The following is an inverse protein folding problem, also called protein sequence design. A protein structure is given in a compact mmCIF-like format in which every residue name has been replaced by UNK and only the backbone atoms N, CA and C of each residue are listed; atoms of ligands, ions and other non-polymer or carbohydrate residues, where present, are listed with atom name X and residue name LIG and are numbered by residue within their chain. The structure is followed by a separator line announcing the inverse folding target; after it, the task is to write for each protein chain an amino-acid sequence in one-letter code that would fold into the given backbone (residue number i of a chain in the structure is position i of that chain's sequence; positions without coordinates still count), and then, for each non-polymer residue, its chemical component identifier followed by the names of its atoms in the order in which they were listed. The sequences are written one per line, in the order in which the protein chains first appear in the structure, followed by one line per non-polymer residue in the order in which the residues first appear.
data_IF_682588228460
#
_entry.id   IF_682588228460
#
_cell.length_a   1.000
_cell.length_b   1.000
_cell.length_c   1.000
_cell.angle_alpha   90.00
_cell.angle_beta   90.00
_cell.angle_gamma   90.00
#
_symmetry.space_group_name_H-M   'P 1'
#
loop_
_entity.id
_entity.type
_entity.pdbx_description
1 polymer ?
#
# COMPACT_ATOMS: atom_id res chain seq x y z
N UNK A 1 -12.59 -4.33 -9.05
CA UNK A 1 -12.87 -5.71 -7.75
C UNK A 1 -11.43 -6.49 -7.96
N UNK A 2 -10.87 -7.06 -9.47
CA UNK A 2 -10.01 -7.76 -8.98
C UNK A 2 -8.69 -7.08 -8.39
N UNK A 3 -8.70 -5.77 -7.82
CA UNK A 3 -7.00 -5.02 -7.86
C UNK A 3 -8.08 -4.96 -6.01
N UNK A 4 -8.90 -4.90 -5.59
CA UNK A 4 -9.61 -4.99 -4.31
C UNK A 4 -9.87 -6.24 -3.66
N UNK A 5 -9.77 -7.55 -4.17
CA UNK A 5 -9.78 -8.48 -4.22
C UNK A 5 -8.10 -8.82 -3.40
N UNK A 6 -7.71 -8.74 -4.53
CA UNK A 6 -5.98 -9.04 -3.92
C UNK A 6 -5.50 -7.89 -2.96
N UNK A 7 -6.14 -7.16 -2.98
CA UNK A 7 -5.28 -6.36 -1.72
C UNK A 7 -6.28 -6.54 -0.26
N UNK A 8 -7.59 -6.67 -0.45
CA UNK A 8 -7.60 -7.50 0.84
C UNK A 8 -7.14 -9.04 0.93
N UNK A 9 -6.93 -9.76 0.10
CA UNK A 9 -5.98 -11.01 0.55
C UNK A 9 -4.65 -10.69 1.04
N UNK A 10 -4.24 -9.49 0.72
CA UNK A 10 -2.74 -9.28 1.16
C UNK A 10 -3.55 -8.91 2.76
N UNK A 11 -4.15 -7.92 2.78
CA UNK A 11 -4.35 -7.45 3.93
C UNK A 11 -4.71 -8.85 5.05
N UNK A 12 -5.08 -9.78 4.94
CA UNK A 12 -5.54 -10.92 5.58
C UNK A 12 -4.67 -11.74 5.66
N UNK A 13 -3.64 -11.97 4.90
CA UNK A 13 -2.08 -12.49 5.11
C UNK A 13 -1.68 -11.74 5.79
N UNK A 14 -1.37 -10.04 6.14
CA UNK A 14 -0.85 -9.07 6.81
C UNK A 14 -1.30 -10.03 8.00
N UNK A 15 -2.66 -10.07 8.45
CA UNK A 15 -4.13 -9.79 9.62
C UNK A 15 -3.07 -11.64 10.50
N UNK A 16 -2.70 -12.40 9.64
CA UNK A 16 -2.50 -12.99 9.90
C UNK A 16 -0.72 -13.69 10.52
N UNK A 17 -0.51 -12.98 10.17
CA UNK A 17 1.25 -12.78 10.23
C UNK A 17 1.13 -11.79 11.46
N UNK A 18 0.86 -10.82 11.73
CA UNK A 18 0.15 -9.69 12.74
C UNK A 18 0.35 -10.85 13.81
N UNK A 19 -1.27 -11.87 14.03
CA UNK A 19 -0.72 -12.51 14.69
C UNK A 19 0.13 -13.27 15.47
N UNK A 20 1.45 -13.80 14.53
CA UNK A 20 2.77 -14.24 15.16
C UNK A 20 3.02 -13.63 15.85
N UNK A 21 3.20 -12.20 16.14
CA UNK A 21 3.77 -10.82 16.89
C UNK A 21 2.75 -10.71 18.13
N UNK A 22 1.84 -11.48 18.25
CA UNK A 22 0.95 -11.67 19.52
C UNK A 22 2.05 -11.92 21.29
N UNK A 23 2.82 -12.01 21.12
CA UNK A 23 3.72 -12.74 22.34
C UNK A 23 5.09 -11.66 22.65
N UNK A 24 4.93 -10.12 21.58
CA UNK A 24 5.89 -9.77 22.03
C UNK A 24 5.23 -8.46 22.87
N UNK A 25 5.84 -8.04 23.74
CA UNK A 25 4.82 -6.72 24.18
C UNK A 25 4.69 -5.64 23.84
N UNK A 26 3.80 -5.27 23.74
CA UNK A 26 2.68 -4.53 23.22
C UNK A 26 3.85 -2.74 22.90
N UNK A 27 4.25 -2.64 24.05
CA UNK A 27 5.28 -1.39 24.09
C UNK A 27 6.58 -1.42 22.99
N UNK A 28 6.83 -3.00 23.19
CA UNK A 28 7.99 -3.20 22.11
C UNK A 28 7.56 -3.01 20.78
N UNK A 29 6.45 -3.29 20.49
CA UNK A 29 6.08 -3.00 18.72
C UNK A 29 5.76 -2.00 18.37
N UNK A 30 5.13 -1.09 19.33
CA UNK A 30 5.11 0.62 18.88
C UNK A 30 6.17 1.21 18.98
N UNK A 31 7.62 1.12 19.55
CA UNK A 31 8.68 1.39 19.82
C UNK A 31 9.41 1.01 18.34
N UNK A 32 8.92 -0.21 17.99
CA UNK A 32 10.02 -0.71 16.82
C UNK A 32 8.63 -0.15 15.36
N UNK A 33 7.43 0.43 15.64
CA UNK A 33 6.51 0.86 14.64
C UNK A 33 6.87 2.47 14.44
N UNK A 34 7.25 3.05 15.57
CA UNK A 34 7.86 4.57 15.11
C UNK A 34 9.10 4.13 14.75
N UNK A 35 9.88 3.79 15.07
CA UNK A 35 11.84 3.44 14.29
C UNK A 35 10.99 3.23 12.78
N UNK A 36 10.32 1.92 12.09
CA UNK A 36 10.43 1.81 10.97
C UNK A 36 9.62 3.10 10.08
N UNK A 37 8.54 3.30 10.74
CA UNK A 37 7.61 4.47 10.01
C UNK A 37 8.27 4.83 9.49
N UNK A 38 9.74 5.89 10.85
CA UNK A 38 10.10 7.15 11.03
C UNK A 38 11.26 7.14 9.87
N UNK A 39 11.79 5.73 9.70
CA UNK A 39 13.27 5.34 8.71
C UNK A 39 12.80 4.87 7.41
N UNK A 40 11.69 4.07 7.40
CA UNK A 40 11.10 4.02 6.39
C UNK A 40 10.32 5.70 5.36
N UNK A 41 9.99 6.49 6.06
CA UNK A 41 9.64 7.65 5.49
C UNK A 41 10.86 8.74 5.08
N UNK A 42 11.47 8.22 5.79
CA UNK A 42 13.18 9.44 5.56
C UNK A 42 13.70 8.67 4.13
N UNK A 43 13.39 7.36 4.66
CA UNK A 43 14.47 6.79 3.37
C UNK A 43 13.75 7.20 1.93
N UNK A 44 12.49 7.27 1.88
CA UNK A 44 11.43 7.74 0.70
C UNK A 44 11.65 9.03 0.43
N UNK A 45 11.59 10.13 1.24
CA UNK A 45 11.97 11.35 1.32
C UNK A 45 13.21 11.25 0.53
N UNK A 46 14.70 10.89 1.06
CA UNK A 46 15.76 11.16 0.65
C UNK A 46 16.38 10.70 -0.42
N UNK A 47 15.61 9.15 -0.83
CA UNK A 47 16.24 8.63 -2.25
C UNK A 47 15.13 8.94 -3.88
N UNK A 48 15.76 8.90 -4.27
CA UNK A 48 15.70 9.22 -5.79
C UNK A 48 14.16 8.35 -6.14
N UNK A 49 14.83 7.49 -5.89
CA UNK A 49 13.88 5.91 -6.46
C UNK A 49 14.03 4.92 -5.08
N UNK A 50 12.42 4.72 -4.65
CA UNK A 50 12.21 4.19 -3.18
C UNK A 50 12.99 2.50 -3.28
N UNK A 51 14.27 2.63 -2.51
CA UNK A 51 14.99 1.11 -2.54
C UNK A 51 14.02 0.00 -1.76
N UNK A 52 13.04 -0.87 -1.66
CA UNK A 52 12.27 -1.19 -0.93
C UNK A 52 12.33 -2.43 -1.76
N UNK A 53 12.14 -4.03 -1.07
CA UNK A 53 11.75 -5.04 -2.11
C UNK A 53 10.65 -5.00 -2.42
N UNK A 54 10.47 -4.65 -4.17
CA UNK A 54 9.64 -5.10 -5.08
C UNK A 54 9.82 -5.58 -6.33
N UNK A 55 9.18 -5.81 -7.20
CA UNK A 55 9.09 -6.37 -8.37
C UNK A 55 9.30 -5.36 -9.52
N UNK A 56 10.88 -5.39 -10.40
CA UNK A 56 10.80 -4.49 -11.09
C UNK A 56 10.06 -5.20 -12.74
N UNK A 57 10.04 -6.28 -12.59
CA UNK A 57 8.92 -6.60 -13.54
C UNK A 57 7.15 -6.32 -13.80
N UNK A 58 6.91 -5.78 -15.23
CA UNK A 58 5.89 -5.76 -15.17
C UNK A 58 4.95 -6.41 -15.10
N UNK A 59 3.24 -6.75 -15.17
CA UNK A 59 2.79 -8.13 -14.67
C UNK A 59 2.68 -8.27 -16.59
N UNK A 60 3.29 -9.44 -16.63
CA UNK A 60 2.95 -9.76 -18.24
C UNK A 60 1.27 -9.55 -19.18
N UNK A 61 1.43 -9.00 -20.22
CA UNK A 61 0.02 -8.55 -21.42
C UNK A 61 -0.36 -10.04 -21.39
N UNK A 62 0.52 -11.44 -21.35
CA UNK A 62 -0.17 -12.36 -21.65
C UNK A 62 -1.46 -13.15 -21.01
N UNK A 63 -1.40 -12.70 -20.15
CA UNK A 63 -3.02 -12.87 -19.22
C UNK A 63 -4.06 -12.53 -20.47
N UNK A 64 -4.01 -11.20 -21.01
CA UNK A 64 -5.06 -11.14 -21.63
C UNK A 64 -5.95 -11.90 -23.25
N UNK A 65 -4.02 -12.88 -22.94
CA UNK A 65 -4.78 -13.37 -24.23
C UNK A 65 -6.01 -15.10 -23.95
N UNK A 66 -6.50 -14.76 -22.81
CA UNK A 66 -7.67 -15.80 -23.04
C UNK A 66 -8.90 -15.12 -22.63
N UNK A 67 -9.03 -13.63 -22.77
CA UNK A 67 -10.20 -12.87 -23.10
C UNK A 67 -10.21 -11.87 -22.10
N UNK A 68 -10.92 -10.87 -22.37
CA UNK A 68 -10.61 -9.30 -21.58
C UNK A 68 -11.06 -9.23 -20.56
N UNK A 69 -12.23 -9.63 -20.16
CA UNK A 69 -12.69 -10.36 -18.53
C UNK A 69 -11.88 -10.90 -17.95
N UNK A 70 -11.45 -12.31 -18.05
CA UNK A 70 -10.42 -13.21 -17.57
C UNK A 70 -9.36 -12.78 -16.78
N UNK A 71 -8.90 -11.96 -18.44
CA UNK A 71 -7.43 -11.35 -17.71
C UNK A 71 -7.20 -10.19 -17.10
N UNK A 72 -7.70 -9.52 -17.54
CA UNK A 72 -8.67 -8.17 -16.15
C UNK A 72 -8.64 -7.84 -15.31
N UNK A 73 -9.29 -9.55 -14.84
CA UNK A 73 -9.62 -9.62 -13.22
C UNK A 73 -8.54 -10.18 -12.77
N UNK A 74 -7.55 -11.05 -13.33
CA UNK A 74 -6.57 -11.96 -12.76
C UNK A 74 -5.31 -10.53 -12.55
N UNK A 75 -5.55 -9.81 -13.56
CA UNK A 75 -4.26 -8.75 -13.89
C UNK A 75 -4.56 -8.10 -12.42
N UNK A 76 -6.11 -7.51 -12.38
CA UNK A 76 -6.23 -6.88 -11.18
C UNK A 76 -6.41 -7.27 -9.96
N UNK A 77 -6.39 -8.60 -9.77
CA UNK A 77 -6.03 -9.62 -8.63
C UNK A 77 -4.34 -9.51 -8.28
N UNK A 78 -3.17 -9.60 -9.44
CA UNK A 78 -1.93 -9.77 -9.05
C UNK A 78 -1.68 -7.97 -8.75
N UNK A 79 -2.14 -6.98 -9.57
CA UNK A 79 -2.19 -5.65 -9.32
C UNK A 79 -2.65 -5.19 -8.18
N UNK A 80 -3.41 -5.55 -7.73
CA UNK A 80 -4.24 -5.14 -6.13
C UNK A 80 -3.34 -5.79 -5.15
N UNK A 81 -2.38 -7.33 -5.31
CA UNK A 81 -1.63 -7.42 -4.26
C UNK A 81 -0.40 -7.14 -3.71
N UNK A 82 0.10 -6.50 -4.49
CA UNK A 82 1.13 -5.29 -4.14
C UNK A 82 2.47 -6.32 -4.62
N UNK A 83 2.10 -7.57 -4.25
CA UNK A 83 3.76 -8.16 -4.29
C UNK A 83 4.52 -8.26 -5.60
N UNK A 84 3.90 -8.33 -6.60
CA UNK A 84 4.39 -8.31 -8.22
C UNK A 84 4.26 -7.07 -9.12
N UNK A 85 4.37 -5.87 -8.10
CA UNK A 85 4.33 -4.46 -9.15
C UNK A 85 4.99 -3.54 -8.48
N UNK A 86 5.18 -2.28 -9.26
CA UNK A 86 5.87 -1.29 -8.07
C UNK A 86 5.40 -0.72 -7.70
N UNK A 87 5.84 -0.46 -6.19
CA UNK A 87 5.34 0.64 -4.79
C UNK A 87 5.84 1.61 -5.30
N UNK A 88 5.18 3.34 -5.81
CA UNK A 88 6.24 4.01 -5.92
C UNK A 88 6.43 4.69 -4.80
N UNK A 89 5.47 4.81 -3.46
CA UNK A 89 5.60 5.24 -2.25
C UNK A 89 5.55 4.07 -0.93
N UNK A 90 6.47 4.95 -0.44
CA UNK A 90 6.47 4.07 0.92
C UNK A 90 5.04 4.06 1.79
N UNK A 91 4.24 4.67 1.61
CA UNK A 91 2.78 4.53 2.08
C UNK A 91 2.35 3.11 2.49
N UNK A 92 2.50 2.29 1.17
CA UNK A 92 1.80 1.25 1.51
C UNK A 92 2.51 0.35 2.42
N UNK A 93 4.19 0.57 2.21
CA UNK A 93 4.97 -0.21 3.11
C UNK A 93 4.39 0.20 4.62
N UNK A 94 4.37 1.18 4.65
CA UNK A 94 3.82 2.07 6.40
C UNK A 94 2.56 1.26 6.70
N UNK A 95 1.64 1.37 5.99
CA UNK A 95 0.70 0.64 6.52
C UNK A 95 0.79 -0.79 6.76
N UNK A 96 1.59 -1.64 5.65
CA UNK A 96 1.76 -3.29 6.10
C UNK A 96 2.68 -3.21 7.45
N UNK A 97 3.47 -2.38 7.78
CA UNK A 97 4.17 -2.31 9.08
C UNK A 97 3.44 -1.85 10.32
N UNK A 98 2.37 -1.08 10.22
CA UNK A 98 0.71 -0.63 10.60
C UNK A 98 0.48 -1.56 10.99
N UNK A 99 0.08 -2.75 10.31
CA UNK A 99 -1.13 -3.67 10.64
C UNK A 99 0.03 -4.76 11.65
N UNK A 100 1.17 -5.19 10.99
CA UNK A 100 2.29 -6.22 11.47
C UNK A 100 2.12 -5.96 13.03
N UNK A 101 2.65 -4.20 13.30
CA UNK A 101 2.98 -4.33 14.78
C UNK A 101 1.99 -3.99 15.78
N UNK A 102 0.85 -3.19 15.10
CA UNK A 102 -0.33 -2.80 15.71
C UNK A 102 -0.72 -3.67 16.50
N UNK A 103 -1.10 -4.99 15.16
CA UNK A 103 -2.31 -6.25 15.48
C UNK A 103 -3.31 -5.48 15.77
N UNK A 104 -3.81 -5.01 14.38
CA UNK A 104 -5.20 -4.61 14.99
C UNK A 104 -6.60 -6.20 14.47
N UNK A 105 -7.47 -6.04 14.98
CA UNK A 105 -8.79 -6.51 14.18
C UNK A 105 -8.30 -7.15 13.24
N UNK A 106 -8.71 -8.41 13.02
CA UNK A 106 -8.47 -9.40 11.73
C UNK A 106 -9.42 -8.55 10.33
N UNK A 107 -10.17 -8.01 10.60
CA UNK A 107 -10.84 -6.99 9.92
C UNK A 107 -10.68 -5.94 9.68
N UNK A 108 -10.09 -5.47 10.21
CA UNK A 108 -9.40 -3.99 10.00
C UNK A 108 -8.12 -4.26 9.01
N UNK A 109 -7.58 -5.55 9.21
CA UNK A 109 -6.31 -5.78 8.17
C UNK A 109 -7.10 -5.92 6.69
N UNK A 110 -8.44 -7.08 6.48
CA UNK A 110 -8.83 -7.01 5.73
C UNK A 110 -9.01 -5.67 4.91
N UNK A 111 -9.58 -5.10 5.62
CA UNK A 111 -10.59 -3.44 4.74
C UNK A 111 -9.18 -2.12 4.37
N UNK A 112 -8.32 -2.45 5.66
CA UNK A 112 -6.89 -1.50 4.98
C UNK A 112 -6.54 -2.34 3.49
N UNK A 113 -6.51 -3.56 2.97
CA UNK A 113 -5.94 -4.01 2.39
C UNK A 113 -6.74 -4.03 1.10
N UNK A 114 -7.85 -4.35 1.29
CA UNK A 114 -9.36 -4.04 0.19
C UNK A 114 -9.12 -2.55 -0.03
N UNK A 115 -8.59 -1.07 0.49
CA UNK A 115 -8.67 0.23 0.61
C UNK A 115 -7.86 0.15 -0.65
N UNK A 116 -6.45 -0.39 0.05
CA UNK A 116 -4.80 -0.71 -0.98
C UNK A 116 -5.56 -0.88 -2.23
N UNK A 117 -6.06 -1.86 -2.34
CA UNK A 117 -6.32 -2.89 -4.20
C UNK A 117 -7.37 -1.41 -4.60
N UNK A 118 -8.23 -1.61 -3.85
CA UNK A 118 -9.40 -0.37 -4.49
C UNK A 118 -8.65 0.57 -4.99
N UNK A 119 -7.88 1.80 -4.09
CA UNK A 119 -7.15 3.04 -4.25
C UNK A 119 -6.65 2.96 -6.17
N UNK A 120 -5.74 1.21 -6.01
CA UNK A 120 -5.24 1.20 -7.36
C UNK A 120 -5.92 1.46 -8.75
N UNK A 121 -7.14 0.85 -8.23
CA UNK A 121 -8.11 1.06 -9.49
C UNK A 121 -8.57 2.56 -9.78
N UNK A 122 -8.89 2.81 -8.32
CA UNK A 122 -9.21 4.52 -8.73
C UNK A 122 -8.55 5.18 -9.47
N UNK A 123 -7.26 5.60 -8.94
CA UNK A 123 -6.01 6.45 -10.04
C UNK A 123 -6.27 5.96 -11.36
N UNK A 124 -7.13 4.78 -11.80
CA UNK A 124 -6.68 4.45 -13.27
C UNK A 124 -8.03 5.34 -13.63
N UNK A 125 -9.18 4.98 -12.86
CA UNK A 125 -10.75 5.20 -13.35
C UNK A 125 -10.42 6.76 -13.20
N UNK A 126 -9.78 7.69 -12.43
CA UNK A 126 -9.83 9.18 -12.51
C UNK A 126 -8.86 9.75 -13.52
N UNK A 127 -7.24 9.16 -13.29
CA UNK A 127 -7.45 8.96 -15.22
C UNK A 127 -7.56 8.96 -16.13
N UNK A 128 -8.85 8.09 -16.28
CA UNK A 128 -9.73 7.95 -17.46
C UNK A 128 -11.10 9.23 -17.68
N UNK A 129 -11.10 9.18 -16.40
CA UNK A 129 -12.33 10.02 -16.45
C UNK A 129 -11.90 11.56 -16.29
N UNK A 130 -10.98 12.08 -15.78
CA UNK A 130 -10.68 13.62 -15.89
C UNK A 130 -10.39 13.89 -17.16
N UNK A 131 -9.36 12.77 -17.42
CA UNK A 131 -8.58 12.62 -19.09
C UNK A 131 -8.54 13.89 -19.68
N UNK A 132 -8.30 15.54 -18.97
CA UNK A 132 -8.17 16.91 -19.36
C UNK A 132 -6.66 17.12 -20.35
N UNK A 133 -6.85 17.82 -21.01
CA UNK A 133 -5.89 18.24 -21.57
C UNK A 133 -4.80 18.80 -20.16
N UNK A 134 -3.28 18.97 -20.02
CA UNK A 134 -2.54 19.09 -19.25
C UNK A 134 -2.53 18.27 -17.93
N UNK A 135 -3.45 17.16 -17.58
CA UNK A 135 -3.29 16.47 -16.18
C UNK A 135 -2.46 15.60 -16.34
N UNK A 136 -2.17 14.68 -17.39
CA UNK A 136 -0.97 14.25 -17.48
C UNK A 136 0.59 14.79 -17.45
N UNK A 137 0.91 16.06 -18.03
CA UNK A 137 1.85 17.01 -17.50
C UNK A 137 1.96 17.21 -16.10
N UNK A 138 0.80 17.72 -15.73
CA UNK A 138 1.03 17.75 -14.13
C UNK A 138 1.40 16.55 -13.53
N UNK A 139 0.98 15.47 -13.57
CA UNK A 139 0.77 14.14 -12.74
C UNK A 139 2.64 13.63 -13.18
N UNK A 140 3.06 13.91 -14.18
CA UNK A 140 4.56 13.45 -14.65
C UNK A 140 5.31 14.79 -14.17
N UNK A 141 5.50 15.51 -14.08
CA UNK A 141 5.75 16.72 -13.06
C UNK A 141 6.16 17.03 -11.92
N UNK A 142 4.93 16.35 -11.63
CA UNK A 142 4.92 16.15 -9.95
C UNK A 142 5.01 14.71 -9.22
N UNK A 143 5.03 13.64 -9.93
CA UNK A 143 5.10 12.41 -9.84
C UNK A 143 5.62 12.39 -7.87
N UNK A 144 7.07 12.30 -8.08
CA UNK A 144 7.61 11.80 -6.89
C UNK A 144 7.24 13.54 -5.50
N UNK A 145 6.86 14.15 -5.82
CA UNK A 145 6.54 14.95 -4.72
C UNK A 145 4.93 14.37 -4.26
N UNK A 146 3.84 14.21 -5.12
CA UNK A 146 3.03 13.35 -4.32
C UNK A 146 2.94 12.10 -3.61
N UNK A 147 3.83 11.43 -4.39
CA UNK A 147 4.16 9.60 -3.46
C UNK A 147 4.84 10.43 -2.15
N UNK A 148 5.99 11.44 -2.16
CA UNK A 148 6.05 12.08 -0.71
C UNK A 148 5.29 12.22 0.13
N UNK A 149 4.65 12.82 -0.50
CA UNK A 149 3.96 13.64 0.37
C UNK A 149 2.38 12.60 1.04
N UNK A 150 2.31 11.52 0.14
CA UNK A 150 1.59 10.09 0.18
C UNK A 150 2.19 9.58 1.72
N UNK A 151 3.59 9.56 1.43
CA UNK A 151 4.48 8.98 2.50
C UNK A 151 4.42 9.25 3.82
N UNK A 152 4.59 10.97 3.72
CA UNK A 152 4.60 11.34 4.90
C UNK A 152 3.05 11.19 5.75
N UNK A 153 1.82 12.25 4.68
CA UNK A 153 0.46 11.78 5.22
C UNK A 153 0.21 10.28 5.89
N UNK A 154 0.72 9.53 5.27
CA UNK A 154 0.29 7.83 5.55
C UNK A 154 1.20 7.25 7.26
N UNK A 155 2.51 8.35 7.32
CA UNK A 155 3.17 7.82 8.53
C UNK A 155 2.68 8.62 9.98
N UNK A 156 1.76 10.57 9.27
CA UNK A 156 1.07 10.40 10.20
C UNK A 156 0.13 9.98 10.71
N UNK A 157 -0.50 9.71 9.86
CA UNK A 157 -1.93 9.23 9.95
C UNK A 157 -2.20 7.80 10.74
N UNK A 158 -0.82 7.19 10.40
CA UNK A 158 -1.15 5.65 11.36
C UNK A 158 -0.40 6.07 12.24
N UNK A 159 0.28 6.90 12.87
CA UNK A 159 1.16 7.16 13.71
C UNK A 159 0.11 7.57 14.76
N UNK A 160 -0.62 8.53 14.56
CA UNK A 160 -1.90 8.93 15.12
C UNK A 160 -2.79 7.83 15.62
N UNK A 161 -3.26 7.26 14.56
CA UNK A 161 -3.79 6.01 15.14
C UNK A 161 -3.30 4.90 16.12
N UNK A 162 -1.74 4.67 16.24
CA UNK A 162 -1.20 3.68 16.73
C UNK A 162 -1.61 4.54 18.46
N UNK A 163 -1.01 6.12 18.19
CA UNK A 163 -1.20 7.10 19.70
C UNK A 163 -2.06 6.78 19.98
N UNK A 164 -3.13 6.94 19.34
CA UNK A 164 -5.05 6.43 20.05
C UNK A 164 -5.27 5.39 20.65
N UNK A 165 -4.46 4.48 20.45
CA UNK A 165 -4.70 3.32 21.23
C UNK A 165 -3.64 3.33 22.32
N UNK A 166 -2.94 4.16 22.84
CA UNK A 166 -2.07 4.03 23.94
C UNK A 166 -2.59 5.05 24.66
N UNK A 167 -3.30 5.57 24.55
CA UNK A 167 -3.76 6.82 25.51
C UNK A 167 -5.22 6.66 25.63
N UNK A 168 -6.21 5.57 25.56
CA UNK A 168 -7.22 5.44 25.95
C UNK A 168 -7.66 4.75 27.38
#
# INVERSE_FOLDING_TARGET
MGTTLGGAATGAALGVLAGLLSPVPETVRLVLLVVAVLAVTVLDVLAPVLPLPQRSALIPQEVFGRGIARGGFRFGLEYGCGWRTLVPSAASYLAALFVLLVVPPWWVALVLGAAFGFSRSWAVLVWIALGAPGWQNFLAGHSRVLERAGSVLAAVLLLAAAWSRLGG
#
